data_IF_191878003472
#
_entry.id   IF_191878003472
#
_cell.length_a   1.000
_cell.length_b   1.000
_cell.length_c   1.000
_cell.angle_alpha   90.00
_cell.angle_beta   90.00
_cell.angle_gamma   90.00
#
_symmetry.space_group_name_H-M   'P 1'
#
loop_
_entity.id
_entity.type
_entity.pdbx_description
1 polymer ?
#
# COMPACT_ATOMS: atom_id res chain seq x y z
N UNK A 1 63.78 -15.25 -24.56
CA UNK A 1 62.16 -14.36 -24.62
C UNK A 1 61.24 -15.27 -24.36
N UNK A 2 60.06 -15.88 -23.36
CA UNK A 2 59.40 -16.79 -23.13
C UNK A 2 57.99 -16.30 -23.09
N UNK A 3 57.52 -16.79 -24.08
CA UNK A 3 55.92 -15.97 -24.28
C UNK A 3 54.89 -16.92 -23.11
N UNK A 4 54.64 -16.23 -22.10
CA UNK A 4 53.61 -16.52 -21.41
C UNK A 4 52.24 -16.05 -21.14
N UNK A 5 50.87 -16.59 -21.75
CA UNK A 5 49.54 -15.86 -21.69
C UNK A 5 48.76 -16.22 -22.32
N UNK A 6 48.91 -17.53 -23.15
CA UNK A 6 47.33 -17.42 -23.97
C UNK A 6 46.26 -18.30 -23.24
N UNK A 7 46.99 -18.75 -22.44
CA UNK A 7 45.47 -19.74 -21.50
C UNK A 7 45.00 -18.87 -20.41
N UNK A 8 45.65 -18.17 -19.70
CA UNK A 8 45.51 -17.27 -18.88
C UNK A 8 44.84 -16.48 -19.32
N UNK A 9 44.13 -16.04 -20.28
CA UNK A 9 43.35 -15.55 -20.61
C UNK A 9 41.87 -15.54 -20.74
N UNK A 10 41.83 -17.09 -20.93
CA UNK A 10 40.14 -17.85 -21.32
C UNK A 10 39.66 -18.02 -19.65
N UNK A 11 40.18 -18.14 -18.62
CA UNK A 11 39.77 -17.95 -17.50
C UNK A 11 39.55 -17.01 -16.84
N UNK A 12 39.97 -15.92 -17.24
CA UNK A 12 39.93 -14.52 -16.73
C UNK A 12 38.74 -13.86 -17.19
N UNK A 13 38.53 -14.62 -18.50
CA UNK A 13 36.99 -13.58 -19.46
C UNK A 13 35.81 -14.82 -19.10
N UNK A 14 35.35 -15.85 -18.52
CA UNK A 14 34.26 -16.52 -18.14
C UNK A 14 34.51 -15.93 -16.32
N UNK A 15 35.01 -15.96 -15.60
CA UNK A 15 35.05 -15.14 -14.22
C UNK A 15 34.81 -13.56 -14.51
N UNK A 16 35.18 -12.87 -15.25
CA UNK A 16 34.53 -11.36 -15.71
C UNK A 16 33.12 -11.77 -15.92
N UNK A 17 32.72 -12.70 -16.65
CA UNK A 17 31.59 -12.76 -17.09
C UNK A 17 30.77 -13.32 -15.89
N UNK A 18 30.86 -13.61 -15.45
CA UNK A 18 29.82 -14.13 -13.97
C UNK A 18 29.85 -12.85 -13.37
N UNK A 19 31.38 -12.36 -13.11
CA UNK A 19 31.14 -11.20 -12.18
C UNK A 19 30.52 -9.50 -12.68
N UNK A 20 30.66 -9.53 -14.14
CA UNK A 20 29.83 -8.63 -14.78
C UNK A 20 28.42 -9.06 -14.60
N UNK A 21 27.92 -10.29 -14.98
CA UNK A 21 26.27 -10.54 -14.27
C UNK A 21 25.79 -10.08 -13.37
N UNK A 22 26.93 -10.70 -11.97
CA UNK A 22 26.45 -10.69 -10.59
C UNK A 22 26.26 -9.10 -10.42
N UNK A 23 27.24 -8.27 -10.61
CA UNK A 23 26.86 -6.72 -10.51
C UNK A 23 25.45 -6.04 -11.03
N UNK A 24 25.45 -6.36 -12.29
CA UNK A 24 24.33 -6.14 -12.95
C UNK A 24 23.03 -6.40 -12.41
N UNK A 25 23.09 -7.63 -11.69
CA UNK A 25 21.87 -8.42 -10.90
C UNK A 25 22.00 -7.17 -9.79
N UNK A 26 22.95 -7.05 -9.17
CA UNK A 26 22.57 -6.14 -7.86
C UNK A 26 22.24 -4.52 -8.22
N UNK A 27 22.35 -3.89 -9.21
CA UNK A 27 22.12 -2.41 -10.11
C UNK A 27 20.55 -2.77 -10.53
N UNK A 28 19.87 -3.80 -11.19
CA UNK A 28 18.70 -4.04 -11.34
C UNK A 28 18.11 -4.58 -9.79
N UNK A 29 18.41 -5.16 -8.98
CA UNK A 29 18.14 -5.10 -7.65
C UNK A 29 17.91 -3.31 -7.04
N UNK A 30 18.38 -2.63 -7.39
CA UNK A 30 18.44 -1.25 -6.73
C UNK A 30 19.71 -1.17 -6.18
N UNK A 31 20.54 -1.32 -6.09
CA UNK A 31 21.72 -1.45 -5.20
C UNK A 31 21.75 -1.74 -4.16
N UNK A 32 21.21 -2.81 -3.20
CA UNK A 32 20.62 -2.45 -1.68
C UNK A 32 22.39 -2.83 -1.65
N UNK A 33 22.36 -2.35 -0.24
CA UNK A 33 23.36 -2.48 0.51
C UNK A 33 23.80 -3.93 1.45
N UNK A 34 24.94 -4.56 1.34
CA UNK A 34 25.73 -5.86 1.71
C UNK A 34 24.87 -6.20 2.37
N UNK A 35 24.10 -5.19 3.83
CA UNK A 35 23.46 -5.94 5.22
C UNK A 35 22.05 -6.43 4.53
N UNK A 36 21.44 -5.35 3.92
CA UNK A 36 20.33 -5.93 3.65
C UNK A 36 20.31 -7.28 2.34
N UNK A 37 21.13 -7.18 1.65
CA UNK A 37 20.93 -8.42 1.04
C UNK A 37 21.54 -9.47 2.04
N UNK A 38 22.35 -9.45 3.05
CA UNK A 38 22.46 -10.35 3.89
C UNK A 38 20.99 -10.66 4.87
N UNK A 39 20.43 -9.74 5.11
CA UNK A 39 19.14 -10.10 5.63
C UNK A 39 18.17 -10.74 4.90
N UNK A 40 18.03 -11.00 3.52
CA UNK A 40 17.34 -10.97 2.62
C UNK A 40 17.45 -12.36 2.26
N UNK A 41 18.73 -13.02 2.89
CA UNK A 41 19.38 -14.38 2.76
C UNK A 41 19.16 -15.44 3.86
N UNK A 42 18.10 -14.57 4.82
CA UNK A 42 17.49 -15.41 6.23
C UNK A 42 18.89 -14.87 7.24
N UNK A 43 19.82 -14.34 7.01
CA UNK A 43 21.14 -14.75 7.97
C UNK A 43 21.97 -16.04 7.61
N UNK A 44 21.84 -16.70 6.29
CA UNK A 44 22.85 -18.07 6.42
C UNK A 44 23.82 -17.05 5.67
N UNK A 45 24.78 -16.12 5.36
CA UNK A 45 25.63 -15.65 4.73
C UNK A 45 26.09 -14.11 5.25
N UNK A 46 26.95 -14.03 6.15
CA UNK A 46 27.45 -12.68 6.32
C UNK A 46 27.80 -11.63 5.46
N UNK A 47 27.44 -10.43 5.96
CA UNK A 47 27.44 -8.91 5.37
C UNK A 47 28.80 -8.81 4.28
N UNK A 48 30.04 -9.65 5.17
CA UNK A 48 31.39 -9.78 4.28
C UNK A 48 31.23 -10.89 3.08
N UNK A 49 30.75 -12.43 3.26
CA UNK A 49 30.90 -12.58 2.25
C UNK A 49 30.01 -12.12 1.44
N UNK A 50 28.67 -11.37 1.03
CA UNK A 50 28.18 -11.06 0.53
C UNK A 50 28.84 -10.27 -0.32
N UNK A 51 29.83 -9.43 -0.01
CA UNK A 51 30.86 -8.33 -0.26
C UNK A 51 31.94 -8.94 -1.24
N UNK A 52 32.46 -10.49 -0.54
CA UNK A 52 33.20 -11.18 -1.00
C UNK A 52 32.53 -11.70 -2.55
N UNK A 53 31.16 -12.05 -2.70
CA UNK A 53 30.85 -12.88 -3.80
C UNK A 53 30.26 -11.49 -4.75
N UNK A 54 29.80 -10.73 -4.42
CA UNK A 54 29.47 -9.53 -5.23
C UNK A 54 31.05 -8.72 -6.08
N UNK A 55 32.02 -8.82 -5.20
CA UNK A 55 32.75 -8.18 -5.87
C UNK A 55 33.18 -9.90 -7.10
N UNK A 56 33.16 -10.76 -6.54
CA UNK A 56 33.62 -11.65 -7.94
C UNK A 56 35.46 -11.24 -8.02
N UNK A 57 35.96 -11.50 -7.05
CA UNK A 57 37.80 -11.23 -7.23
C UNK A 57 37.87 -12.62 -7.34
N UNK A 58 37.36 -13.94 -6.64
CA UNK A 58 38.12 -15.39 -6.78
C UNK A 58 36.99 -16.23 -7.18
N UNK A 59 36.94 -16.80 -7.46
CA UNK A 59 35.47 -17.74 -7.84
C UNK A 59 35.03 -18.31 -6.88
N UNK A 60 33.35 -17.63 -6.45
CA UNK A 60 32.76 -18.40 -5.02
C UNK A 60 32.45 -19.42 -5.26
N UNK A 61 31.76 -19.93 -3.78
CA UNK A 61 31.31 -21.38 -3.94
C UNK A 61 29.86 -21.22 -4.07
N UNK A 62 29.33 -22.57 -4.70
CA UNK A 62 27.81 -22.10 -5.63
C UNK A 62 27.05 -22.05 -4.64
N UNK A 63 26.82 -22.16 -3.28
CA UNK A 63 26.25 -22.20 -1.76
C UNK A 63 25.96 -20.87 -1.43
N UNK A 64 27.08 -19.81 -1.43
CA UNK A 64 27.41 -18.20 -1.42
C UNK A 64 26.73 -17.53 -2.60
N UNK A 65 26.82 -18.09 -3.37
CA UNK A 65 26.46 -17.44 -4.18
C UNK A 65 24.67 -17.61 -4.97
N UNK A 66 24.62 -18.34 -5.02
CA UNK A 66 22.99 -19.26 -5.08
C UNK A 66 22.13 -18.38 -4.08
N UNK A 67 22.69 -18.02 -2.94
CA UNK A 67 21.88 -17.02 -1.53
C UNK A 67 21.49 -15.65 -2.14
N UNK A 68 22.62 -15.24 -2.80
CA UNK A 68 23.18 -13.73 -3.29
C UNK A 68 22.28 -13.36 -4.26
N UNK A 69 22.17 -14.52 -5.69
CA UNK A 69 21.15 -14.20 -6.60
C UNK A 69 19.82 -14.36 -6.26
N UNK A 70 19.33 -15.49 -5.59
CA UNK A 70 17.46 -15.27 -4.88
C UNK A 70 17.84 -14.12 -4.27
N UNK A 71 17.99 -13.26 -3.28
CA UNK A 71 17.96 -12.35 -2.60
C UNK A 71 18.03 -11.59 -3.31
N UNK A 72 18.76 -11.42 -4.65
CA UNK A 72 18.53 -10.33 -5.41
C UNK A 72 17.36 -9.97 -6.58
N UNK A 73 16.90 -11.67 -6.77
CA UNK A 73 15.70 -11.79 -7.48
C UNK A 73 16.46 -12.30 -8.98
N UNK A 74 17.45 -13.04 -9.04
CA UNK A 74 18.38 -13.46 -10.19
C UNK A 74 17.80 -14.66 -10.59
N UNK A 75 17.63 -15.47 -11.57
CA UNK A 75 17.43 -16.61 -12.34
C UNK A 75 18.68 -17.64 -11.65
N UNK A 76 18.14 -18.70 -11.04
CA UNK A 76 19.69 -19.43 -10.52
C UNK A 76 19.99 -20.38 -11.59
N UNK A 77 19.50 -20.79 -12.85
CA UNK A 77 20.05 -21.83 -13.96
C UNK A 77 21.23 -21.17 -14.71
N UNK A 78 20.28 -19.58 -14.73
CA UNK A 78 21.76 -18.84 -15.85
C UNK A 78 22.87 -18.92 -14.91
N UNK A 79 23.12 -18.68 -13.57
CA UNK A 79 24.12 -18.48 -12.79
C UNK A 79 24.66 -19.85 -12.37
N UNK A 80 24.31 -20.92 -12.38
CA UNK A 80 24.47 -21.92 -12.07
C UNK A 80 25.89 -22.28 -13.42
N UNK A 81 25.04 -22.36 -14.77
CA UNK A 81 25.79 -22.21 -15.81
C UNK A 81 26.75 -21.52 -15.90
N UNK A 82 27.14 -20.47 -15.51
CA UNK A 82 27.89 -19.35 -15.73
C UNK A 82 29.20 -19.93 -14.32
N UNK A 83 28.52 -20.15 -13.00
CA UNK A 83 29.62 -21.20 -12.31
C UNK A 83 30.27 -22.30 -12.37
N UNK A 84 29.78 -23.12 -13.40
CA UNK A 84 30.05 -24.08 -13.64
C UNK A 84 31.22 -24.01 -14.74
N UNK A 85 31.06 -23.28 -15.67
CA UNK A 85 31.72 -22.58 -16.26
C UNK A 85 33.29 -22.11 -16.12
N UNK A 86 33.10 -21.39 -15.06
CA UNK A 86 34.34 -21.08 -13.92
C UNK A 86 35.13 -21.37 -13.35
N UNK A 87 34.48 -23.01 -12.83
CA UNK A 87 35.08 -23.84 -12.13
C UNK A 87 35.50 -24.94 -13.08
N UNK A 88 35.22 -25.27 -14.15
CA UNK A 88 35.39 -26.15 -15.03
C UNK A 88 36.75 -25.69 -16.09
N UNK A 89 36.87 -24.20 -15.63
CA UNK A 89 38.25 -23.65 -16.24
C UNK A 89 39.28 -23.77 -15.12
N UNK A 90 38.85 -23.68 -14.03
CA UNK A 90 39.69 -23.86 -12.94
C UNK A 90 39.99 -24.67 -12.36
N UNK A 91 39.77 -25.96 -12.25
CA UNK A 91 39.85 -27.06 -12.30
C UNK A 91 38.75 -27.75 -13.08
N UNK A 92 39.64 -28.39 -14.11
CA UNK A 92 39.14 -29.39 -15.66
C UNK A 92 39.25 -30.35 -14.64
N UNK A 93 38.03 -30.97 -14.42
CA UNK A 93 38.29 -32.70 -14.10
C UNK A 93 39.02 -33.73 -15.11
N UNK A 94 40.17 -33.98 -14.68
CA UNK A 94 41.11 -35.17 -15.18
C UNK A 94 40.02 -36.51 -15.22
N UNK A 95 39.64 -36.98 -16.20
CA UNK A 95 38.55 -38.49 -16.11
C UNK A 95 39.20 -39.54 -15.21
N UNK A 96 39.19 -40.41 -14.80
CA UNK A 96 39.79 -41.47 -14.34
C UNK A 96 39.86 -42.32 -15.79
N UNK A 97 41.52 -42.47 -15.67
CA UNK A 97 41.49 -43.34 -16.78
C UNK A 97 40.96 -44.73 -16.08
N UNK A 98 39.98 -45.43 -17.02
CA UNK A 98 39.59 -46.89 -16.87
C UNK A 98 40.80 -48.08 -17.21
N UNK A 99 41.57 -48.14 -15.81
CA UNK A 99 42.82 -48.75 -15.96
C UNK A 99 43.70 -49.19 -14.85
N UNK A 100 42.94 -49.12 -13.74
CA UNK A 100 43.43 -49.09 -12.61
C UNK A 100 42.51 -49.81 -11.41
N UNK A 101 42.21 -50.90 -11.70
CA UNK A 101 41.26 -52.13 -10.34
C UNK A 101 41.53 -53.65 -10.99
N UNK A 102 42.33 -53.79 -11.32
CA UNK A 102 42.42 -55.14 -10.90
C UNK A 102 44.02 -55.78 -10.89
N UNK A 103 44.37 -55.63 -9.37
CA UNK A 103 45.65 -56.51 -8.76
C UNK A 103 45.29 -56.76 -7.61
N UNK A 104 43.97 -57.91 -7.93
CA UNK A 104 43.79 -58.78 -7.19
C UNK A 104 44.69 -59.75 -7.14
N UNK A 105 45.61 -60.22 -6.25
CA UNK A 105 46.23 -61.11 -6.54
C UNK A 105 45.66 -62.80 -6.35
N UNK A 106 45.68 -62.85 -7.76
CA UNK A 106 45.32 -64.40 -8.38
C UNK A 106 46.21 -65.14 -8.11
N UNK A 107 46.43 -65.61 -6.86
CA UNK A 107 47.51 -66.58 -6.08
C UNK A 107 46.50 -67.88 -6.60
N UNK A 108 46.82 -68.68 -7.52
CA UNK A 108 46.83 -69.90 -8.28
C UNK A 108 47.03 -71.02 -7.01
N UNK A 109 46.33 -71.72 -6.31
CA UNK A 109 47.06 -72.82 -5.62
C UNK A 109 47.10 -74.21 -6.92
N UNK A 110 48.69 -73.56 -7.35
CA UNK A 110 49.10 -74.77 -7.96
C UNK A 110 49.29 -75.73 -6.85
N UNK A 111 48.35 -76.75 -6.79
CA UNK A 111 48.32 -78.20 -6.09
C UNK A 111 47.32 -78.92 -6.40
N UNK A 112 47.00 -79.07 -8.12
CA UNK A 112 46.35 -80.61 -8.41
C UNK A 112 47.09 -82.06 -7.74
N UNK A 113 47.45 -81.61 -6.28
CA UNK A 113 47.86 -82.81 -5.63
C UNK A 113 46.57 -83.71 -5.91
N UNK A 114 46.82 -85.35 -5.79
CA UNK A 114 45.43 -85.77 -5.67
C UNK A 114 44.39 -85.74 -4.64
N UNK A 115 43.20 -85.32 -5.09
CA UNK A 115 42.31 -84.85 -4.76
C UNK A 115 41.67 -86.16 -4.34
N UNK A 116 41.62 -86.78 -3.20
CA UNK A 116 41.04 -88.26 -2.89
C UNK A 116 39.39 -87.83 -3.15
N UNK A 117 38.55 -88.73 -3.40
CA UNK A 117 36.99 -88.86 -3.60
C UNK A 117 36.46 -87.86 -2.01
N UNK A 118 36.94 -88.58 -1.15
CA UNK A 118 36.48 -87.82 0.63
C UNK A 118 36.98 -86.22 0.75
N UNK A 119 38.24 -85.57 -0.42
CA UNK A 119 38.63 -84.36 -0.19
C UNK A 119 37.34 -83.18 -1.28
N UNK A 120 36.93 -83.88 -2.43
CA UNK A 120 36.03 -82.98 -3.33
C UNK A 120 34.57 -83.29 -1.97
N UNK A 121 34.28 -84.24 -1.94
CA UNK A 121 33.01 -84.27 -1.25
C UNK A 121 32.88 -83.18 -0.10
N UNK A 122 34.43 -82.98 1.08
CA UNK A 122 34.10 -82.12 1.84
C UNK A 122 34.15 -80.54 0.93
N UNK A 123 34.71 -80.52 0.10
CA UNK A 123 35.00 -79.48 -0.53
C UNK A 123 33.21 -78.88 -1.47
N UNK A 124 32.46 -79.99 -1.77
CA UNK A 124 31.81 -79.75 -2.12
C UNK A 124 30.39 -79.22 -0.66
N UNK A 125 30.86 -79.93 0.49
CA UNK A 125 29.91 -79.35 1.47
C UNK A 125 29.99 -77.92 2.22
N UNK A 126 31.36 -77.38 1.66
CA UNK A 126 31.39 -76.71 2.19
C UNK A 126 30.93 -75.15 1.29
N UNK A 127 30.85 -75.65 -0.22
CA UNK A 127 30.37 -74.87 -1.22
C UNK A 127 29.04 -74.57 -0.75
N UNK A 128 28.34 -75.94 -0.90
CA UNK A 128 27.16 -76.12 -0.29
C UNK A 128 26.44 -74.90 1.18
N UNK A 129 27.40 -74.93 2.07
CA UNK A 129 27.10 -74.10 3.17
C UNK A 129 27.31 -73.02 3.16
N UNK A 130 28.07 -72.33 2.08
CA UNK A 130 28.61 -70.81 1.45
C UNK A 130 27.13 -70.58 0.60
N UNK A 131 26.79 -71.11 -0.27
CA UNK A 131 25.48 -70.90 -1.17
C UNK A 131 24.30 -70.95 -0.03
N UNK A 132 24.22 -71.58 0.78
CA UNK A 132 23.55 -71.37 1.72
C UNK A 132 22.67 -70.47 2.28
N UNK A 133 24.33 -69.91 2.95
CA UNK A 133 24.73 -68.66 3.79
C UNK A 133 24.45 -67.37 2.85
N UNK A 134 24.92 -67.49 1.49
CA UNK A 134 24.73 -66.47 0.64
C UNK A 134 23.26 -66.67 0.24
N UNK A 135 22.48 -67.25 -0.05
CA UNK A 135 21.35 -67.51 -0.47
C UNK A 135 20.19 -66.83 0.73
N UNK A 136 20.59 -66.75 2.06
CA UNK A 136 20.15 -66.33 3.48
C UNK A 136 20.22 -65.05 3.84
N UNK A 137 21.66 -64.44 3.32
CA UNK A 137 21.92 -63.15 2.97
C UNK A 137 21.23 -62.50 2.04
N UNK A 138 21.09 -63.07 1.21
CA UNK A 138 20.40 -62.29 -0.13
C UNK A 138 18.85 -62.45 0.04
N UNK A 139 18.22 -63.12 1.24
CA UNK A 139 16.43 -62.82 1.60
C UNK A 139 16.65 -62.13 1.91
N UNK A 140 17.61 -62.05 3.61
CA UNK A 140 17.40 -60.87 3.82
C UNK A 140 17.62 -59.35 3.54
N UNK A 141 18.57 -59.45 2.93
CA UNK A 141 18.67 -57.79 1.85
C UNK A 141 17.19 -57.66 0.80
N UNK A 142 16.65 -58.66 0.70
CA UNK A 142 15.58 -58.49 0.23
C UNK A 142 14.76 -58.25 0.62
N UNK A 143 14.41 -58.41 1.67
CA UNK A 143 13.03 -58.19 3.19
C UNK A 143 13.51 -57.29 3.19
N UNK A 144 14.57 -56.62 3.73
CA UNK A 144 14.80 -55.05 3.74
C UNK A 144 14.72 -54.07 2.84
N UNK A 145 14.94 -54.45 1.60
CA UNK A 145 14.53 -53.79 0.60
C UNK A 145 13.58 -53.19 0.37
N UNK A 146 12.23 -54.52 0.41
CA UNK A 146 10.60 -54.51 0.20
C UNK A 146 10.31 -53.36 1.75
N UNK A 147 10.73 -53.81 3.16
CA UNK A 147 10.19 -52.80 4.21
C UNK A 147 10.70 -51.55 3.86
N UNK A 148 11.90 -50.96 2.90
CA UNK A 148 12.31 -49.87 2.86
C UNK A 148 11.03 -49.53 1.67
N UNK A 149 11.03 -50.32 0.73
CA UNK A 149 10.25 -49.52 -0.68
C UNK A 149 8.68 -48.89 0.12
N UNK A 150 7.94 -50.30 1.05
CA UNK A 150 6.79 -49.72 2.03
C UNK A 150 6.73 -48.72 2.54
N UNK A 151 8.08 -48.66 3.24
CA UNK A 151 8.12 -47.16 4.03
C UNK A 151 8.62 -45.99 2.66
N UNK A 152 8.95 -46.38 1.90
CA UNK A 152 8.89 -45.35 0.63
C UNK A 152 7.81 -44.65 0.41
N UNK A 153 6.51 -45.66 0.32
CA UNK A 153 5.49 -45.71 -0.30
C UNK A 153 4.66 -45.19 0.40
N UNK A 154 4.18 -45.27 2.31
CA UNK A 154 3.91 -44.56 2.89
C UNK A 154 3.94 -42.93 3.35
N UNK A 155 5.56 -42.90 2.85
CA UNK A 155 6.27 -41.12 3.28
C UNK A 155 5.92 -40.56 1.60
N UNK A 156 5.07 -41.20 0.45
CA UNK A 156 4.83 -40.80 -0.48
C UNK A 156 3.49 -40.57 -0.85
N UNK A 157 2.46 -41.49 -0.10
CA UNK A 157 1.04 -40.86 0.42
C UNK A 157 1.30 -39.69 1.30
N UNK A 158 1.90 -40.41 2.70
CA UNK A 158 2.23 -39.11 3.31
C UNK A 158 2.35 -37.47 2.68
N UNK A 159 2.70 -37.29 1.82
CA UNK A 159 3.35 -36.24 1.38
C UNK A 159 2.71 -35.09 0.24
N UNK A 160 1.67 -36.55 -0.39
CA UNK A 160 0.68 -36.58 -1.29
C UNK A 160 -0.42 -35.57 -0.89
N UNK A 161 -0.87 -36.27 0.62
CA UNK A 161 -1.46 -35.86 1.53
C UNK A 161 -1.16 -34.15 2.06
N UNK A 162 0.00 -33.42 2.88
CA UNK A 162 0.04 -32.45 2.68
C UNK A 162 0.24 -31.75 1.56
N UNK A 163 0.52 -32.16 0.25
CA UNK A 163 0.65 -31.31 -0.56
C UNK A 163 -1.06 -30.95 -0.96
N UNK A 164 -2.01 -31.65 -0.69
CA UNK A 164 -3.38 -31.38 -1.17
C UNK A 164 -3.97 -30.71 -0.21
N UNK A 165 -4.02 -30.84 1.38
CA UNK A 165 -4.18 -29.92 2.46
C UNK A 165 -3.22 -28.12 2.03
N UNK A 166 -1.98 -28.21 1.74
CA UNK A 166 -1.56 -27.12 1.42
C UNK A 166 -2.43 -26.23 0.36
N UNK A 167 -2.77 -27.22 -1.09
CA UNK A 167 -3.61 -26.77 -1.84
C UNK A 167 -4.93 -26.15 -1.77
N UNK A 168 -5.65 -26.43 -0.74
CA UNK A 168 -6.30 -26.46 -0.08
C UNK A 168 -6.71 -25.07 0.78
N UNK A 169 -5.54 -25.34 1.10
CA UNK A 169 -5.14 -23.87 2.08
C UNK A 169 -4.98 -22.43 1.10
N UNK A 170 -4.32 -22.72 0.88
CA UNK A 170 -4.05 -21.86 -0.55
C UNK A 170 -4.87 -21.23 -1.33
N UNK A 171 -5.82 -21.95 -1.63
CA UNK A 171 -7.73 -22.01 -2.17
C UNK A 171 -8.32 -21.09 -1.04
N UNK A 172 -8.17 -21.44 0.28
CA UNK A 172 -8.73 -20.78 1.05
C UNK A 172 -8.43 -19.06 1.08
N UNK A 173 -7.28 -19.21 1.25
CA UNK A 173 -6.33 -17.89 1.66
C UNK A 173 -6.72 -17.03 0.17
N UNK A 174 -6.73 -17.60 -1.04
CA UNK A 174 -7.04 -16.65 -1.95
C UNK A 174 -8.28 -16.20 -2.16
N UNK A 175 -9.38 -17.12 -1.62
CA UNK A 175 -11.00 -16.97 -1.17
C UNK A 175 -11.44 -15.39 0.04
N UNK A 176 -10.50 -15.79 1.08
CA UNK A 176 -10.39 -14.65 1.47
C UNK A 176 -9.51 -13.36 1.33
N UNK A 177 -9.13 -13.61 0.34
CA UNK A 177 -8.13 -12.05 0.10
C UNK A 177 -9.48 -11.60 -1.08
N UNK A 178 -9.75 -12.23 -1.86
CA UNK A 178 -10.96 -12.15 -2.91
C UNK A 178 -12.42 -11.28 -2.30
N UNK A 179 -12.66 -11.53 -0.89
CA UNK A 179 -13.55 -11.46 0.41
C UNK A 179 -13.08 -10.04 0.68
N UNK A 180 -11.93 -10.26 1.07
CA UNK A 180 -11.07 -8.81 1.66
C UNK A 180 -11.17 -7.61 0.42
N UNK A 181 -11.05 -7.82 -0.62
CA UNK A 181 -10.65 -7.04 -1.71
C UNK A 181 -12.04 -6.68 -2.14
N UNK A 182 -13.06 -7.38 -1.91
CA UNK A 182 -14.35 -6.50 -2.14
C UNK A 182 -15.00 -5.64 -1.05
N UNK A 183 -14.80 -6.27 0.30
CA UNK A 183 -15.11 -5.22 1.39
C UNK A 183 -14.27 -3.98 1.66
N UNK A 184 -13.22 -3.95 0.92
CA UNK A 184 -12.52 -2.59 0.56
C UNK A 184 -12.94 -1.65 -0.60
N UNK A 185 -13.04 -2.53 -1.69
CA UNK A 185 -14.08 -1.82 -2.10
C UNK A 185 -15.68 -1.00 -1.83
N UNK A 186 -16.37 -1.70 -1.20
CA UNK A 186 -17.35 -1.47 -0.65
C UNK A 186 -17.41 -0.36 0.33
N UNK A 187 -16.38 -0.58 1.30
CA UNK A 187 -16.12 0.74 1.79
C UNK A 187 -15.73 1.63 1.55
N UNK A 188 -14.67 1.61 0.60
CA UNK A 188 -14.48 3.14 -0.58
C UNK A 188 -15.72 3.45 -1.17
N UNK A 189 -16.50 2.31 -1.51
CA UNK A 189 -17.91 3.28 -2.29
C UNK A 189 -18.63 4.19 -1.08
N UNK A 190 -18.62 3.64 -0.07
CA UNK A 190 -18.89 4.49 1.44
C UNK A 190 -18.29 5.65 1.53
N UNK A 191 -16.75 5.52 1.46
CA UNK A 191 -16.28 6.97 2.13
C UNK A 191 -16.76 7.82 0.95
N UNK A 192 -16.60 7.16 -0.64
CA UNK A 192 -16.93 8.26 -1.33
C UNK A 192 -18.58 9.02 -1.61
N UNK A 193 -19.57 8.33 -0.92
CA UNK A 193 -20.55 8.52 -0.86
C UNK A 193 -20.65 9.34 0.51
N UNK A 194 -20.03 9.29 1.73
CA UNK A 194 -20.06 10.27 3.20
C UNK A 194 -19.64 11.49 2.37
N UNK A 195 -18.23 11.38 1.35
CA UNK A 195 -17.96 12.86 1.16
C UNK A 195 -18.71 13.94 0.09
N UNK A 196 -19.45 13.16 -0.69
CA UNK A 196 -20.46 13.84 -1.78
C UNK A 196 -21.38 13.93 -0.61
N UNK A 197 -21.83 13.53 0.54
CA UNK A 197 -23.52 14.08 1.40
C UNK A 197 -22.56 15.19 2.10
N UNK A 198 -21.22 15.52 2.74
CA UNK A 198 -20.91 16.21 3.13
C UNK A 198 -20.76 17.60 2.46
N UNK A 199 -19.92 17.51 0.97
CA UNK A 199 -20.41 18.88 0.35
C UNK A 199 -21.54 19.11 -0.32
N UNK A 200 -22.82 18.34 -0.12
CA UNK A 200 -23.89 18.51 -0.60
C UNK A 200 -24.63 19.49 0.86
N UNK A 201 -24.16 19.13 2.04
CA UNK A 201 -24.60 19.53 3.39
C UNK A 201 -24.14 20.87 3.14
N UNK A 202 -22.54 20.93 3.23
CA UNK A 202 -21.92 22.49 3.15
C UNK A 202 -22.61 23.68 1.90
N UNK A 203 -22.96 22.96 1.17
CA UNK A 203 -23.72 23.44 -0.45
C UNK A 203 -25.07 24.05 0.29
N UNK A 204 -25.98 23.52 0.69
CA UNK A 204 -26.80 23.69 1.28
C UNK A 204 -26.85 24.65 2.59
N UNK A 205 -25.89 24.80 3.14
CA UNK A 205 -25.59 25.74 4.10
C UNK A 205 -25.35 26.93 3.92
N UNK A 206 -24.12 26.66 2.67
CA UNK A 206 -24.06 28.08 2.43
C UNK A 206 -25.17 29.10 1.49
N UNK A 207 -26.24 27.97 0.87
CA UNK A 207 -27.35 28.40 0.25
C UNK A 207 -28.10 29.18 1.65
N UNK A 208 -28.70 28.22 2.48
CA UNK A 208 -29.27 28.65 3.88
C UNK A 208 -28.94 30.14 4.17
N UNK A 209 -27.68 30.28 4.45
CA UNK A 209 -26.76 31.54 5.21
C UNK A 209 -26.40 32.56 3.91
N UNK A 210 -26.86 32.57 3.20
CA UNK A 210 -27.09 33.47 1.61
C UNK A 210 -28.85 34.23 1.35
N UNK A 211 -29.59 33.21 2.06
CA UNK A 211 -31.00 33.38 2.13
C UNK A 211 -31.20 34.13 3.40
N UNK A 212 -30.37 33.84 4.46
CA UNK A 212 -30.46 34.72 5.97
C UNK A 212 -30.30 35.85 5.48
N UNK A 213 -28.94 36.24 4.80
CA UNK A 213 -28.56 37.09 4.42
C UNK A 213 -29.51 38.50 3.20
N UNK A 214 -29.98 37.64 2.42
CA UNK A 214 -31.23 38.77 1.81
C UNK A 214 -32.16 38.41 2.57
N UNK A 215 -32.96 38.02 3.73
CA UNK A 215 -33.98 37.83 4.58
C UNK A 215 -33.81 39.29 5.71
N UNK A 216 -32.76 39.31 5.75
CA UNK A 216 -31.97 40.38 7.16
C UNK A 216 -32.07 41.67 6.35
N UNK A 217 -31.65 41.42 4.63
CA UNK A 217 -31.50 43.10 3.81
C UNK A 217 -32.93 43.90 4.41
N UNK A 218 -33.71 42.66 3.67
CA UNK A 218 -35.28 43.15 3.44
C UNK A 218 -35.63 43.77 4.61
N UNK A 219 -35.52 43.49 5.83
CA UNK A 219 -36.14 43.51 6.88
C UNK A 219 -35.57 44.46 7.38
N UNK A 220 -33.82 45.03 7.15
CA UNK A 220 -33.46 46.46 7.36
C UNK A 220 -34.54 47.65 6.14
N UNK A 221 -34.06 47.13 4.73
CA UNK A 221 -35.06 48.04 3.97
C UNK A 221 -36.49 48.32 3.86
N UNK A 222 -36.86 47.21 4.89
CA UNK A 222 -38.49 47.54 5.28
C UNK A 222 -38.35 48.75 6.28
N UNK A 223 -37.58 48.77 7.18
CA UNK A 223 -37.33 49.23 8.95
C UNK A 223 -37.10 51.02 8.20
N UNK A 224 -36.17 50.90 7.22
CA UNK A 224 -35.55 52.12 6.46
C UNK A 224 -36.97 53.17 5.80
N UNK A 225 -37.90 52.18 4.93
CA UNK A 225 -39.26 52.92 4.48
C UNK A 225 -39.87 52.77 5.90
N UNK A 226 -40.07 52.02 6.73
CA UNK A 226 -41.16 52.31 7.61
C UNK A 226 -40.66 53.70 8.07
N UNK A 227 -39.34 54.33 8.86
CA UNK A 227 -38.85 55.29 8.98
C UNK A 227 -39.04 56.14 8.17
N UNK A 228 -38.66 56.61 6.52
CA UNK A 228 -38.64 57.50 5.85
C UNK A 228 -40.49 57.91 5.60
N UNK A 229 -41.18 56.86 5.60
CA UNK A 229 -42.62 57.17 6.04
C UNK A 229 -43.03 57.87 7.28
N UNK A 230 -42.78 57.80 7.96
CA UNK A 230 -43.29 58.24 9.28
C UNK A 230 -42.59 59.47 9.41
N UNK A 231 -41.41 59.83 9.10
CA UNK A 231 -40.93 61.21 8.84
C UNK A 231 -41.74 61.89 7.80
N UNK A 232 -41.84 61.48 6.09
CA UNK A 232 -43.08 62.54 5.29
C UNK A 232 -44.60 62.37 6.34
N UNK A 233 -44.79 61.67 6.82
CA UNK A 233 -46.23 61.83 7.46
C UNK A 233 -46.08 63.18 8.71
N UNK A 234 -44.86 62.72 9.62
CA UNK A 234 -44.89 63.82 9.91
C UNK A 234 -44.43 65.19 9.84
N UNK A 235 -43.90 65.08 9.07
CA UNK A 235 -43.72 66.56 7.75
C UNK A 235 -45.39 67.14 7.72
N UNK A 236 -46.01 66.55 7.21
CA UNK A 236 -47.12 66.77 6.69
C UNK A 236 -48.21 67.23 7.77
N UNK A 237 -48.11 66.34 9.40
CA UNK A 237 -48.66 66.94 10.25
C UNK A 237 -47.86 68.37 10.92
N UNK A 238 -46.81 68.63 10.39
CA UNK A 238 -46.69 69.85 10.96
C UNK A 238 -46.94 70.91 10.13
N UNK A 239 -47.15 70.69 8.70
CA UNK A 239 -47.21 71.26 7.54
C UNK A 239 -48.71 71.99 7.71
N UNK A 240 -49.39 70.89 8.40
CA UNK A 240 -51.27 70.98 8.57
C UNK A 240 -51.13 71.63 9.65
N UNK A 241 -50.41 71.57 10.75
CA UNK A 241 -50.56 72.32 12.04
C UNK A 241 -50.42 73.68 11.75
N UNK A 242 -49.19 74.34 11.04
CA UNK A 242 -48.66 75.82 10.48
C UNK A 242 -50.09 76.21 9.77
N UNK A 243 -50.76 75.86 8.78
CA UNK A 243 -51.19 76.51 8.12
C UNK A 243 -52.70 76.22 9.09
N UNK A 244 -52.98 75.23 9.93
CA UNK A 244 -54.09 75.72 10.85
C UNK A 244 -54.12 76.76 11.97
N UNK A 245 -52.98 77.34 12.07
CA UNK A 245 -52.22 78.48 13.51
C UNK A 245 -52.15 79.37 12.18
N UNK A 246 -51.65 79.57 10.80
CA UNK A 246 -51.98 81.12 10.39
C UNK A 246 -53.24 81.06 9.82
N UNK A 247 -54.25 80.43 9.91
CA UNK A 247 -55.52 80.32 9.34
C UNK A 247 -55.99 80.88 10.95
N UNK A 248 -55.61 80.51 11.95
CA UNK A 248 -56.42 80.87 13.11
C UNK A 248 -56.18 82.33 13.51
N UNK A 249 -54.71 82.40 13.19
CA UNK A 249 -53.59 83.83 13.44
C UNK A 249 -54.52 85.29 12.68
N UNK A 250 -55.65 84.89 11.44
CA UNK A 250 -55.81 85.37 9.99
C UNK A 250 -57.78 85.39 10.78
N UNK A 251 -58.32 84.57 11.16
CA UNK A 251 -59.26 85.10 11.46
C UNK A 251 -59.36 85.64 13.21
N UNK A 252 -58.46 85.30 13.92
CA UNK A 252 -58.49 85.60 15.20
C UNK A 252 -58.07 87.76 14.83
N UNK A 253 -57.52 88.11 13.29
CA UNK A 253 -57.20 89.70 12.97
C UNK A 253 -58.30 89.77 13.17
N UNK A 254 -59.21 89.06 12.15
CA UNK A 254 -60.68 89.69 11.48
C UNK A 254 -61.62 89.87 12.03
N UNK A 255 -61.93 88.87 13.40
CA UNK A 255 -62.14 88.88 14.50
C UNK A 255 -62.02 90.49 15.05
N UNK A 256 -60.93 90.25 15.45
CA UNK A 256 -60.48 92.04 16.10
C UNK A 256 -60.49 93.24 15.32
N UNK A 257 -60.73 93.03 13.62
CA UNK A 257 -61.35 94.32 13.16
C UNK A 257 -62.74 94.07 13.00
N UNK A 258 -63.07 93.45 12.79
CA UNK A 258 -65.00 92.86 13.21
C UNK A 258 -65.00 93.54 14.49
N UNK A 259 -64.77 93.50 15.70
CA UNK A 259 -65.17 94.09 17.11
C UNK A 259 -64.68 95.09 16.83
N UNK A 260 -63.70 95.83 16.35
CA UNK A 260 -63.80 97.00 16.23
C UNK A 260 -64.20 98.19 15.28
N UNK A 261 -64.60 97.71 14.18
CA UNK A 261 -66.25 97.95 13.22
C UNK A 261 -67.23 98.55 14.14
N UNK A 262 -67.81 97.26 14.70
CA UNK A 262 -68.62 97.60 15.45
C UNK A 262 -68.49 98.28 16.67
N UNK A 263 -67.56 98.31 17.25
CA UNK A 263 -67.42 99.71 18.60
C UNK A 263 -67.53 100.78 17.62
N UNK A 264 -66.73 101.84 16.39
CA UNK A 264 -67.08 102.24 15.96
C UNK A 264 -68.58 102.74 15.27
N UNK A 265 -69.38 101.73 15.06
CA UNK A 265 -70.56 102.08 14.47
C UNK A 265 -71.43 101.95 15.82
N UNK A 266 -70.89 101.45 16.99
CA UNK A 266 -71.65 101.54 18.39
C UNK A 266 -71.20 103.12 18.58
N UNK A 267 -70.29 103.61 18.26
CA UNK A 267 -70.03 105.47 18.71
C UNK A 267 -70.40 105.97 17.72
N UNK A 268 -70.86 106.10 16.47
CA UNK A 268 -71.44 106.84 15.30
C UNK A 268 -72.69 107.05 15.83
N UNK A 269 -73.54 105.56 15.79
CA UNK A 269 -75.21 105.07 15.92
C UNK A 269 -75.69 105.79 17.82
N UNK A 270 -74.58 105.98 18.66
CA UNK A 270 -74.65 106.92 19.94
C UNK A 270 -74.34 108.43 19.72
N UNK A 271 -74.36 109.13 18.84
CA UNK A 271 -74.24 110.43 18.80
C UNK A 271 -75.66 111.02 19.65
N UNK A 272 -76.08 110.84 20.40
CA UNK A 272 -76.16 111.95 21.57
C UNK A 272 -77.07 111.44 23.05
N UNK A 273 -76.47 111.04 23.75
CA UNK A 273 -77.00 110.33 24.81
C UNK A 273 -76.65 111.08 25.81
N UNK A 274 -75.32 111.85 25.76
CA UNK A 274 -74.60 113.16 26.75
C UNK A 274 -74.81 114.23 26.96
N UNK A 275 -76.18 114.87 26.42
CA UNK A 275 -76.49 115.81 26.09
C UNK A 275 -78.28 116.27 26.84
N UNK A 276 -78.39 114.94 28.02
CA UNK A 276 -79.86 114.91 28.80
C UNK A 276 -79.47 114.07 29.93
N UNK A 277 -79.08 115.25 30.93
CA UNK A 277 -78.09 114.93 32.42
C UNK A 277 -78.23 115.68 33.06
N UNK A 278 -78.15 117.29 32.99
CA UNK A 278 -78.72 118.23 33.77
C UNK A 278 -79.90 119.13 33.34
N UNK A 279 -80.67 118.23 34.05
CA UNK A 279 -81.81 119.20 34.49
C UNK A 279 -82.54 117.83 35.46
N UNK A 280 -82.81 118.88 36.43
CA UNK A 280 -84.43 118.79 37.64
C UNK A 280 -83.60 117.50 38.68
N UNK A 281 -84.07 118.32 39.77
CA UNK A 281 -83.95 118.04 40.76
C UNK A 281 -84.22 116.51 41.53
#
# INVERSE_FOLDING_TARGET
MGVPGAEESAAGAVLGRLRYRVQLLHRQAGEPSFRVVAQRTGKAISHTTVGSVLRCEKPPGWGPLELVVEALGGQLDEFRQLWVAVRDEASPLELPTPGAGEDEGEEAPSSAAELTLPDLDAAEEDLNGWAAERSRREGETRKELLLALEVRADLADRLAELLEQLGRERGRNEELQRRLAALEAERQEHSRRIERLQDELRAVREERFSLLERLNGLHTRRVELYFAWAREEESRRREAESGRRESDVVVSELRARLGAAEDLLRSVLTPGQERAGDEES
#
